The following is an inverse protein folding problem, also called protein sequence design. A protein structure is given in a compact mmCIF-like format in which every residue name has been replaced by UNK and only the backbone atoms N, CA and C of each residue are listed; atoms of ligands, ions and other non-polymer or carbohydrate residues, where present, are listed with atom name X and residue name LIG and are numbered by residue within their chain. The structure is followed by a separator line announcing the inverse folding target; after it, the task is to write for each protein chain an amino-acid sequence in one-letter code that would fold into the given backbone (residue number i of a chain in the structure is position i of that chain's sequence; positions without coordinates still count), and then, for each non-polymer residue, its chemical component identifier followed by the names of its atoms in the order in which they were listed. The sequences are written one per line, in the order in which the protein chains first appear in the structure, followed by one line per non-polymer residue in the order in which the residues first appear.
data_IF_539863786466
#
_entry.id   IF_539863786466
#
_cell.length_a   1.000
_cell.length_b   1.000
_cell.length_c   1.000
_cell.angle_alpha   90.00
_cell.angle_beta   90.00
_cell.angle_gamma   90.00
#
_symmetry.space_group_name_H-M   'P 1'
#
loop_
_entity.id
_entity.type
_entity.pdbx_description
1 polymer ?
#
# COMPACT_ATOMS: atom_id res chain seq x y z
N UNK A 1 42.37 13.65 10.62
CA UNK A 1 40.60 13.94 10.47
C UNK A 1 40.31 12.92 9.92
N UNK A 2 39.83 11.88 10.67
CA UNK A 2 38.67 10.93 10.59
C UNK A 2 37.65 11.43 10.09
N UNK A 3 37.33 11.51 8.33
CA UNK A 3 36.03 11.92 7.86
C UNK A 3 35.05 10.48 8.13
N UNK A 4 34.46 10.39 8.99
CA UNK A 4 33.42 9.12 9.14
C UNK A 4 32.77 9.68 7.93
N UNK A 5 32.61 9.09 6.80
CA UNK A 5 31.33 8.90 6.09
C UNK A 5 30.32 8.48 6.38
N UNK A 6 29.41 9.07 7.39
CA UNK A 6 28.09 8.51 7.56
C UNK A 6 26.98 8.16 6.69
N UNK A 7 27.58 6.79 6.10
CA UNK A 7 26.70 6.41 4.72
C UNK A 7 25.31 5.74 5.72
N UNK A 8 24.59 6.91 5.62
CA UNK A 8 23.14 6.68 6.06
C UNK A 8 22.55 5.74 5.10
N UNK A 9 22.69 4.38 5.08
CA UNK A 9 21.88 3.30 4.85
C UNK A 9 20.04 3.94 4.83
N UNK A 10 20.26 4.08 3.67
CA UNK A 10 18.57 4.90 3.31
C UNK A 10 17.99 3.58 3.46
N UNK A 11 17.53 3.60 4.43
CA UNK A 11 16.85 2.36 5.15
C UNK A 11 15.52 2.36 3.90
N UNK A 12 14.94 1.98 2.91
CA UNK A 12 14.20 1.41 2.20
C UNK A 12 13.23 0.19 2.41
N UNK A 13 12.28 1.11 3.03
CA UNK A 13 11.03 0.35 3.79
C UNK A 13 9.92 0.05 2.89
N UNK A 14 9.48 -1.14 2.41
CA UNK A 14 9.15 -1.82 1.30
C UNK A 14 7.66 -2.08 1.74
N UNK A 15 6.69 -2.16 1.52
CA UNK A 15 5.47 -2.48 2.21
C UNK A 15 4.22 -2.91 0.77
N UNK A 16 4.33 -4.52 1.07
CA UNK A 16 3.16 -4.86 0.27
C UNK A 16 2.15 -6.06 0.92
N UNK A 17 0.60 -5.88 0.81
CA UNK A 17 -0.36 -6.11 1.36
C UNK A 17 -0.84 -7.77 0.55
N UNK A 18 -1.60 -8.94 1.45
CA UNK A 18 -2.23 -9.67 1.01
C UNK A 18 -3.14 -9.79 1.10
N UNK A 19 -4.40 -9.54 0.18
CA UNK A 19 -6.53 -9.68 0.51
C UNK A 19 -6.61 -10.99 0.31
N UNK A 20 -7.19 -11.74 1.54
CA UNK A 20 -7.41 -12.90 1.37
C UNK A 20 -9.19 -12.30 1.98
N UNK A 21 -9.96 -13.50 1.46
CA UNK A 21 -11.70 -13.91 2.09
C UNK A 21 -10.81 -14.40 3.29
N UNK A 22 -11.84 -13.64 4.21
CA UNK A 22 -11.98 -14.20 5.64
C UNK A 22 -12.55 -15.14 6.17
N UNK A 23 -13.73 -15.88 5.18
CA UNK A 23 -14.67 -16.78 5.31
C UNK A 23 -13.67 -18.35 4.45
N UNK A 24 -13.39 -18.09 3.02
CA UNK A 24 -13.03 -18.86 2.21
C UNK A 24 -11.66 -18.68 2.05
N UNK A 25 -10.63 -17.77 3.23
CA UNK A 25 -9.08 -17.93 3.15
C UNK A 25 -9.02 -17.79 1.11
N UNK A 26 -9.22 -17.71 0.37
CA UNK A 26 -9.07 -17.27 -0.94
C UNK A 26 -8.48 -15.96 -1.19
N UNK A 27 -7.79 -15.70 -2.11
CA UNK A 27 -6.76 -14.58 -2.34
C UNK A 27 -8.43 -13.22 -3.24
N UNK A 28 -8.25 -12.08 -2.59
CA UNK A 28 -9.17 -11.73 -3.21
C UNK A 28 -8.26 -10.56 -4.59
N UNK A 29 -8.96 -11.29 -5.74
CA UNK A 29 -7.84 -10.68 -7.09
C UNK A 29 -9.01 -9.30 -7.52
N UNK A 30 -8.56 -8.89 -8.19
CA UNK A 30 -9.03 -7.79 -9.73
C UNK A 30 -9.79 -6.93 -8.17
N UNK A 31 -9.83 -6.62 -7.35
CA UNK A 31 -9.80 -5.95 -6.26
C UNK A 31 -9.65 -4.45 -6.63
N UNK A 32 -10.19 -3.43 -6.87
CA UNK A 32 -9.52 -1.93 -6.63
C UNK A 32 -9.15 -1.59 -5.14
N UNK A 33 -8.35 -0.92 -5.06
CA UNK A 33 -7.68 -0.96 -3.55
C UNK A 33 -6.75 0.57 -3.37
N UNK A 34 -7.11 1.69 -2.48
CA UNK A 34 -6.10 2.56 -2.18
C UNK A 34 -5.48 2.54 -0.87
N UNK A 35 -3.72 2.78 -1.28
CA UNK A 35 -3.15 2.87 -0.33
C UNK A 35 -2.61 4.11 0.83
N UNK A 36 -3.19 4.93 1.72
CA UNK A 36 -2.74 5.92 2.07
C UNK A 36 -1.93 6.58 2.75
N UNK A 37 -1.42 7.21 3.08
CA UNK A 37 -0.64 7.94 4.32
C UNK A 37 -0.92 8.12 5.37
N UNK A 38 -1.51 7.53 6.83
CA UNK A 38 -2.18 7.48 7.53
C UNK A 38 -1.65 9.07 8.65
N UNK A 39 -0.65 9.40 8.55
CA UNK A 39 -0.09 10.68 8.71
C UNK A 39 -0.11 11.83 8.12
N UNK A 40 -0.36 11.79 6.92
CA UNK A 40 -0.26 12.68 5.95
C UNK A 40 -1.79 13.22 5.58
N UNK A 41 -3.05 11.61 5.06
CA UNK A 41 -3.87 11.72 4.41
C UNK A 41 -3.37 11.70 3.08
N UNK A 42 -2.22 11.43 2.84
CA UNK A 42 -2.06 11.39 1.12
C UNK A 42 -1.97 9.94 0.27
N UNK A 43 -2.93 10.07 -0.85
CA UNK A 43 -2.99 8.83 -1.71
C UNK A 43 -1.42 8.38 -2.24
N UNK A 44 -0.83 7.41 -1.66
CA UNK A 44 0.04 6.50 -1.89
C UNK A 44 0.23 6.03 -3.28
N UNK A 45 -0.60 4.57 -3.57
CA UNK A 45 -0.83 4.22 -4.13
C UNK A 45 -2.53 3.60 -4.80
N UNK A 46 -2.71 3.69 -5.92
CA UNK A 46 -3.59 2.97 -6.13
C UNK A 46 -4.24 1.43 -7.14
N UNK A 47 -4.87 1.16 -7.16
CA UNK A 47 -4.50 0.02 -8.25
C UNK A 47 -5.40 -1.67 -7.88
N UNK A 48 -5.45 -2.17 -8.10
CA UNK A 48 -5.98 -3.51 -8.65
C UNK A 48 -5.14 -4.58 -7.92
N UNK A 49 -5.54 -5.31 -6.60
CA UNK A 49 -4.84 -6.69 -6.69
C UNK A 49 -4.59 -7.34 -7.67
N UNK A 50 -3.70 -8.28 -8.06
CA UNK A 50 -3.05 -9.33 -8.66
C UNK A 50 -4.11 -10.56 -8.72
N UNK A 51 -3.60 -11.61 -9.47
CA UNK A 51 -4.23 -12.94 -9.18
C UNK A 51 -4.31 -13.72 -8.21
N UNK A 52 -3.12 -13.25 -7.55
CA UNK A 52 -2.72 -14.14 -5.87
C UNK A 52 -3.32 -13.19 -4.44
N UNK A 53 -3.92 -12.00 -4.88
CA UNK A 53 -4.34 -11.39 -4.21
C UNK A 53 -3.62 -10.16 -3.35
N UNK A 54 -2.38 -9.56 -4.21
CA UNK A 54 -1.33 -8.92 -4.08
C UNK A 54 -1.91 -7.60 -3.89
N UNK A 55 -1.26 -6.70 -3.27
CA UNK A 55 -1.13 -5.05 -4.07
C UNK A 55 0.17 -4.91 -4.85
N UNK A 56 0.26 -3.60 -5.32
CA UNK A 56 1.43 -3.04 -5.76
C UNK A 56 2.70 -3.15 -4.47
N UNK A 57 3.73 -2.86 -4.87
CA UNK A 57 5.06 -2.71 -4.03
C UNK A 57 4.81 -1.39 -3.96
N UNK A 58 4.85 -0.59 -2.49
CA UNK A 58 5.11 0.70 -2.10
C UNK A 58 6.31 0.56 -1.84
N UNK A 59 6.97 1.42 -2.19
CA UNK A 59 8.61 2.03 -1.34
C UNK A 59 8.52 3.10 -0.64
N UNK A 60 8.56 3.46 0.60
CA UNK A 60 8.75 4.63 1.45
C UNK A 60 10.42 4.47 1.04
N UNK A 61 10.31 5.93 0.46
CA UNK A 61 11.86 6.68 0.63
C UNK A 61 12.31 7.37 2.35
N UNK A 62 13.31 6.41 3.10
CA UNK A 62 13.60 7.08 4.09
C UNK A 62 12.94 6.91 5.56
N UNK A 63 11.35 6.46 5.53
CA UNK A 63 10.97 6.68 6.59
C UNK A 63 9.73 5.18 7.09
N UNK A 64 9.81 4.89 7.95
CA UNK A 64 8.92 3.82 8.67
C UNK A 64 7.51 5.01 8.50
N UNK A 65 6.02 4.72 7.71
CA UNK A 65 5.07 5.29 7.40
C UNK A 65 4.25 4.42 7.52
N UNK A 66 2.84 4.63 8.74
CA UNK A 66 2.04 4.17 8.88
C UNK A 66 0.94 4.47 7.79
N UNK A 67 0.73 3.69 7.18
CA UNK A 67 -0.48 3.24 5.76
C UNK A 67 -1.69 2.61 6.29
N UNK A 68 -2.51 3.24 5.56
CA UNK A 68 -3.90 2.64 5.32
C UNK A 68 -4.53 2.04 4.34
N UNK A 69 -5.01 1.06 4.21
CA UNK A 69 -5.55 0.73 3.00
C UNK A 69 -7.00 0.60 2.96
N UNK A 70 -7.54 1.08 1.82
CA UNK A 70 -9.44 1.08 1.62
C UNK A 70 -9.58 0.31 0.31
N UNK A 71 -10.65 -0.63 0.60
CA UNK A 71 -11.09 -1.36 -0.28
C UNK A 71 -12.05 -0.86 -1.21
N UNK A 72 -11.67 -0.61 -2.53
CA UNK A 72 -13.15 0.35 -3.07
C UNK A 72 -13.88 -0.72 -3.83
N UNK A 73 -15.09 -0.50 -3.28
CA UNK A 73 -16.08 -1.18 -4.22
C UNK A 73 -16.94 -0.39 -5.02
N UNK A 74 -16.57 -0.80 -6.36
CA UNK A 74 -16.80 -0.39 -8.20
C UNK A 74 -18.73 -0.75 -8.37
N UNK A 75 -19.06 -1.88 -7.30
CA UNK A 75 -20.16 -1.68 -7.77
C UNK A 75 -21.45 -0.87 -7.39
N UNK A 76 -20.77 0.41 -6.14
CA UNK A 76 -22.01 1.49 -5.89
C UNK A 76 -21.48 2.33 -6.99
N UNK A 77 -22.83 2.70 -7.49
CA UNK A 77 -23.15 4.29 -8.24
C UNK A 77 -22.26 5.02 -7.46
N UNK A 78 -21.53 5.95 -8.58
CA UNK A 78 -20.89 6.80 -8.24
C UNK A 78 -21.93 8.26 -7.45
N UNK A 79 -21.43 8.09 -5.86
CA UNK A 79 -22.98 9.16 -5.76
C UNK A 79 -22.70 10.54 -6.29
N UNK A 80 -23.68 11.37 -6.96
CA UNK A 80 -23.85 12.44 -7.86
C UNK A 80 -23.40 13.58 -7.40
N UNK A 81 -22.59 14.42 -7.44
CA UNK A 81 -21.52 15.17 -7.56
C UNK A 81 -22.87 16.37 -7.37
#
# INVERSE_FOLDING_TARGET
QDSFVEDKLKDIHKIQFKLVDDETKKPLTELMYEIYSKDKGQLLVQGYTDKSGLTALYESNYTAESVEVILVDLSKPIEPI
#
